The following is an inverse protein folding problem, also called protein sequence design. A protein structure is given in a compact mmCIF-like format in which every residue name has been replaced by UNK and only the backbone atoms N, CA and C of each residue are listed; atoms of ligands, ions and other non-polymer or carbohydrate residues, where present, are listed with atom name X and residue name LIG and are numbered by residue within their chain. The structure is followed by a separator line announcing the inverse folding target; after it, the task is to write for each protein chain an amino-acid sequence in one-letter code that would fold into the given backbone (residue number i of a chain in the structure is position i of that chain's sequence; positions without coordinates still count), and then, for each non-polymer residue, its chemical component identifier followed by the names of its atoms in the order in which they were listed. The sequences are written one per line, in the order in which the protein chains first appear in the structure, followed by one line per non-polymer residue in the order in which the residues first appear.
data_IF_225441042824
#
_entry.id   IF_225441042824
#
_cell.length_a   1.000
_cell.length_b   1.000
_cell.length_c   1.000
_cell.angle_alpha   90.00
_cell.angle_beta   90.00
_cell.angle_gamma   90.00
#
_symmetry.space_group_name_H-M   'P 1'
#
loop_
_entity.id
_entity.type
_entity.pdbx_description
1 polymer ?
#
# COMPACT_ATOMS: atom_id res chain seq x y z
N UNK A 1 21.56 38.91 -42.56
CA UNK A 1 20.23 39.06 -41.83
C UNK A 1 19.88 37.28 -41.20
N UNK A 2 20.37 36.97 -40.10
CA UNK A 2 20.43 35.64 -39.17
C UNK A 2 18.98 35.15 -38.67
N UNK A 3 18.29 34.91 -39.15
CA UNK A 3 18.24 33.69 -37.62
C UNK A 3 17.10 32.54 -38.57
N UNK A 4 18.09 31.58 -38.75
CA UNK A 4 16.71 30.22 -38.80
C UNK A 4 16.35 29.97 -37.54
N UNK A 5 15.21 29.81 -37.83
CA UNK A 5 14.09 29.69 -36.96
C UNK A 5 14.43 27.80 -36.74
N UNK A 6 15.21 27.53 -35.79
CA UNK A 6 14.88 26.11 -35.50
C UNK A 6 13.40 25.84 -34.19
N UNK A 7 12.54 25.03 -34.88
CA UNK A 7 11.24 24.37 -34.19
C UNK A 7 12.45 23.99 -33.14
N UNK A 8 12.76 24.11 -31.86
CA UNK A 8 13.06 23.31 -30.71
C UNK A 8 11.64 22.67 -30.72
N UNK A 9 11.30 21.64 -31.05
CA UNK A 9 10.35 20.37 -30.65
C UNK A 9 10.44 20.62 -28.93
N UNK A 10 9.40 21.28 -28.55
CA UNK A 10 8.96 21.21 -27.36
C UNK A 10 8.89 19.91 -26.76
N UNK A 11 10.02 19.35 -25.93
CA UNK A 11 10.15 18.52 -25.64
C UNK A 11 8.96 18.01 -24.21
N UNK A 12 7.61 17.80 -24.42
CA UNK A 12 6.93 17.76 -23.32
C UNK A 12 8.16 17.13 -21.96
N UNK A 13 7.79 17.53 -20.94
CA UNK A 13 8.89 16.73 -20.23
C UNK A 13 7.83 15.31 -19.77
N UNK A 14 8.66 14.75 -20.23
CA UNK A 14 8.23 12.90 -19.92
C UNK A 14 8.26 13.32 -18.01
N UNK A 15 7.05 13.07 -17.79
CA UNK A 15 6.98 13.06 -16.26
C UNK A 15 7.53 11.90 -16.05
N UNK A 16 8.61 11.77 -14.93
CA UNK A 16 9.48 11.14 -14.67
C UNK A 16 8.86 10.30 -13.96
N UNK A 17 8.69 8.84 -14.32
CA UNK A 17 7.86 8.34 -12.99
C UNK A 17 8.38 7.85 -11.99
N UNK A 18 7.65 8.65 -10.80
CA UNK A 18 8.46 8.69 -9.80
C UNK A 18 8.42 7.17 -9.04
N UNK A 19 9.22 6.82 -9.42
CA UNK A 19 9.77 5.31 -8.82
C UNK A 19 8.93 5.03 -7.43
N UNK A 20 8.04 4.07 -7.46
CA UNK A 20 7.11 4.46 -6.23
C UNK A 20 7.89 3.80 -4.73
N UNK A 21 8.31 4.04 -4.22
CA UNK A 21 8.72 3.81 -2.93
C UNK A 21 8.58 2.40 -2.31
N UNK A 22 7.82 1.43 -2.31
CA UNK A 22 7.55 0.16 -2.38
C UNK A 22 7.27 -0.52 -3.58
N UNK A 23 7.74 -1.71 -3.59
CA UNK A 23 7.38 -3.35 -4.43
C UNK A 23 6.26 -3.45 -4.71
N UNK A 24 5.72 -3.73 -5.85
CA UNK A 24 4.02 -4.79 -6.26
C UNK A 24 3.53 -5.19 -4.77
N UNK A 25 4.34 -6.24 -4.09
CA UNK A 25 4.09 -7.20 -3.36
C UNK A 25 3.68 -6.21 -2.13
N UNK A 26 4.97 -5.24 -1.75
CA UNK A 26 4.31 -4.57 -0.32
C UNK A 26 3.46 -3.95 -0.42
N UNK A 27 2.55 -3.52 -1.73
CA UNK A 27 1.59 -2.80 -1.74
C UNK A 27 0.46 -3.86 -1.49
N UNK A 28 0.38 -5.06 -2.22
CA UNK A 28 -0.51 -5.63 -1.93
C UNK A 28 -0.54 -6.30 -0.58
N UNK A 29 -0.03 -6.68 0.21
CA UNK A 29 0.34 -7.04 1.99
C UNK A 29 -0.09 -5.92 2.16
N UNK A 30 0.09 -4.89 2.35
CA UNK A 30 -0.85 -3.51 2.84
C UNK A 30 -1.85 -3.24 2.57
N UNK A 31 -2.60 -3.45 1.51
CA UNK A 31 -3.57 -3.61 0.98
C UNK A 31 -4.73 -5.03 1.88
N UNK A 32 -3.93 -5.89 1.61
CA UNK A 32 -4.42 -7.08 2.42
C UNK A 32 -4.81 -6.85 4.17
N UNK A 33 -4.01 -6.02 4.75
CA UNK A 33 -3.73 -5.61 6.14
C UNK A 33 -4.81 -4.98 6.30
N UNK A 34 -5.00 -3.55 5.56
CA UNK A 34 -6.29 -2.88 5.88
C UNK A 34 -7.01 -2.89 5.69
N UNK A 35 -7.48 -4.41 4.47
CA UNK A 35 -9.08 -5.22 4.50
C UNK A 35 -9.16 -5.93 6.08
N UNK A 36 -7.73 -6.56 6.37
CA UNK A 36 -8.48 -6.82 7.37
C UNK A 36 -8.76 -6.01 8.51
N UNK A 37 -7.85 -5.01 8.51
CA UNK A 37 -8.67 -4.21 9.55
C UNK A 37 -10.14 -3.81 9.66
N UNK A 38 -10.42 -3.46 8.38
CA UNK A 38 -11.59 -2.67 7.50
C UNK A 38 -12.83 -3.93 8.39
N UNK A 39 -12.44 -5.01 7.95
CA UNK A 39 -13.15 -6.52 8.21
C UNK A 39 -13.53 -6.44 9.79
N UNK A 40 -12.51 -6.54 10.35
CA UNK A 40 -12.59 -6.30 12.08
C UNK A 40 -13.24 -5.37 12.75
N UNK A 41 -13.48 -4.03 11.70
CA UNK A 41 -14.07 -2.94 12.58
C UNK A 41 -15.65 -3.04 12.23
N UNK A 42 -15.69 -3.49 11.10
CA UNK A 42 -16.73 -3.85 10.62
C UNK A 42 -18.02 -4.66 10.95
N UNK A 43 -17.93 -5.80 11.38
CA UNK A 43 -18.07 -7.01 11.43
C UNK A 43 -18.44 -6.77 13.44
N UNK A 44 -18.00 -6.15 14.40
CA UNK A 44 -17.87 -5.25 15.27
C UNK A 44 -18.71 -3.98 15.35
N UNK A 45 -18.83 -3.46 13.92
CA UNK A 45 -19.83 -2.17 14.20
C UNK A 45 -21.58 -3.39 13.57
N UNK A 46 -21.41 -4.36 13.01
CA UNK A 46 -22.66 -5.37 12.81
C UNK A 46 -23.16 -5.82 14.46
N UNK A 47 -22.25 -6.22 15.11
CA UNK A 47 -22.22 -6.73 16.33
C UNK A 47 -23.03 -6.11 17.38
N UNK A 48 -22.58 -4.28 17.10
CA UNK A 48 -23.62 -3.35 17.72
C UNK A 48 -23.28 -3.37 19.11
N UNK A 49 -22.40 -4.72 19.69
CA UNK A 49 -21.97 -4.60 21.19
C UNK A 49 -20.29 -4.50 21.35
N UNK A 50 -20.31 -3.37 21.86
CA UNK A 50 -19.12 -3.34 22.71
C UNK A 50 -17.97 -4.53 23.54
N UNK A 51 -19.17 -4.73 24.54
CA UNK A 51 -18.86 -6.37 24.83
C UNK A 51 -18.99 -7.47 24.44
N UNK A 52 -19.22 -7.54 23.05
CA UNK A 52 -19.39 -8.03 22.04
C UNK A 52 -18.36 -9.58 21.74
N UNK A 53 -18.85 -10.69 21.11
CA UNK A 53 -17.29 -11.97 21.20
C UNK A 53 -16.31 -11.35 20.20
N UNK A 54 -16.88 -10.67 19.39
CA UNK A 54 -15.71 -10.47 18.35
C UNK A 54 -14.96 -9.38 19.00
N UNK A 55 -15.66 -8.16 19.26
CA UNK A 55 -15.03 -6.95 20.01
C UNK A 55 -14.34 -7.33 20.90
N UNK A 56 -13.92 -8.22 21.78
CA UNK A 56 -13.11 -8.92 22.89
C UNK A 56 -12.35 -9.76 22.85
N UNK A 57 -12.71 -10.78 21.96
CA UNK A 57 -11.74 -11.95 21.31
C UNK A 57 -11.26 -12.20 19.96
N UNK A 58 -11.53 -11.59 19.13
CA UNK A 58 -11.27 -11.10 17.74
C UNK A 58 -10.17 -10.19 17.21
N UNK A 59 -11.53 -8.90 17.76
CA UNK A 59 -10.57 -7.49 17.41
C UNK A 59 -8.96 -7.41 17.73
N UNK A 60 -8.92 -8.19 18.77
CA UNK A 60 -7.69 -7.73 19.63
C UNK A 60 -6.65 -8.70 18.75
N UNK A 61 -6.72 -9.78 18.42
CA UNK A 61 -5.32 -10.76 17.58
C UNK A 61 -5.59 -10.29 16.12
N UNK A 62 -6.68 -9.99 15.50
CA UNK A 62 -6.74 -9.53 14.01
C UNK A 62 -6.31 -8.55 13.71
N UNK A 63 -6.46 -7.46 14.83
CA UNK A 63 -6.06 -6.21 14.29
C UNK A 63 -4.39 -5.99 15.08
N UNK A 64 -3.90 -6.82 15.74
CA UNK A 64 -2.40 -7.07 15.91
C UNK A 64 -1.77 -7.48 15.11
N UNK A 65 -2.41 -9.03 14.54
CA UNK A 65 -1.31 -9.43 13.17
C UNK A 65 -1.68 -8.85 11.99
N UNK A 66 -2.90 -7.97 11.98
CA UNK A 66 -2.85 -6.76 10.77
C UNK A 66 -1.95 -6.02 10.51
N UNK A 67 -1.93 -4.90 11.97
CA UNK A 67 -0.92 -4.41 12.17
C UNK A 67 0.86 -4.71 12.34
N UNK A 68 1.15 -6.06 12.66
CA UNK A 68 2.23 -6.42 12.82
C UNK A 68 2.42 -7.06 11.01
N UNK A 69 1.52 -7.84 10.56
CA UNK A 69 1.42 -8.03 8.45
C UNK A 69 1.90 -6.70 7.93
N UNK A 70 1.11 -5.39 8.48
CA UNK A 70 1.44 -4.14 7.41
C UNK A 70 2.98 -3.65 8.00
N UNK A 71 3.38 -3.76 8.94
CA UNK A 71 4.86 -3.55 9.56
C UNK A 71 6.00 -4.37 9.07
N UNK A 72 5.74 -5.26 8.78
CA UNK A 72 6.44 -6.06 7.94
C UNK A 72 6.22 -5.87 6.57
N UNK A 73 4.94 -5.98 5.71
CA UNK A 73 5.08 -5.18 4.63
C UNK A 73 5.73 -4.57 3.84
N UNK A 74 5.82 -3.23 4.97
CA UNK A 74 6.29 -1.78 4.77
C UNK A 74 8.55 -2.48 5.09
N UNK A 75 8.53 -3.42 5.76
CA UNK A 75 10.17 -3.37 5.81
C UNK A 75 10.78 -4.59 5.24
N UNK A 76 9.54 -5.65 4.85
CA UNK A 76 10.00 -6.17 3.19
C UNK A 76 10.55 -5.69 2.23
N UNK A 77 11.86 -5.98 1.89
CA UNK A 77 12.54 -5.22 0.55
C UNK A 77 12.61 -6.73 -0.07
N UNK A 78 12.01 -7.16 -0.94
CA UNK A 78 12.21 -8.40 -1.90
C UNK A 78 13.45 -8.04 -2.44
N UNK A 79 14.86 -8.68 -2.32
CA UNK A 79 16.14 -8.94 -2.71
C UNK A 79 15.80 -8.65 -4.18
N UNK A 80 16.20 -7.82 -4.96
CA UNK A 80 15.57 -8.15 -6.65
C UNK A 80 16.24 -9.62 -6.81
N UNK A 81 15.56 -10.59 -8.10
CA UNK A 81 16.28 -11.72 -7.97
C UNK A 81 16.53 -11.05 -9.66
N UNK A 82 17.90 -10.93 -9.47
CA UNK A 82 18.52 -10.43 -10.76
C UNK A 82 18.23 -11.68 -11.58
N UNK A 83 17.38 -11.50 -12.82
CA UNK A 83 17.06 -12.06 -13.83
C UNK A 83 18.40 -12.66 -14.42
N UNK A 84 19.09 -13.61 -14.44
CA UNK A 84 19.81 -14.16 -15.13
C UNK A 84 19.66 -14.35 -17.33
#
# INVERSE_FOLDING_TARGET
MKSSAKREQGKSPAAKTAAMPLGRVNYILIALGTLVIAASFGIMFLEKDVDGVFALFVSPVTLTAAYAGIAFAVLYRPKTKKSS
#
